data_IF_086504729406
#
_entry.id   IF_086504729406
#
_cell.length_a   1.000
_cell.length_b   1.000
_cell.length_c   1.000
_cell.angle_alpha   90.00
_cell.angle_beta   90.00
_cell.angle_gamma   90.00
#
_symmetry.space_group_name_H-M   'P 1'
#
loop_
_entity.id
_entity.type
_entity.pdbx_description
1 polymer ?
#
# COMPACT_ATOMS: atom_id res chain seq x y z
N UNK A 1 -27.10 26.15 -28.12
CA UNK A 1 -27.43 25.88 -26.80
C UNK A 1 -26.29 24.48 -26.27
N UNK A 2 -25.20 24.67 -26.15
CA UNK A 2 -24.16 24.08 -26.21
C UNK A 2 -24.07 22.61 -24.88
N UNK A 3 -24.98 21.44 -25.55
CA UNK A 3 -24.55 20.48 -23.81
C UNK A 3 -23.44 20.06 -23.82
N UNK A 4 -22.96 20.99 -22.56
CA UNK A 4 -21.77 20.63 -21.61
C UNK A 4 -22.11 18.92 -21.22
N UNK A 5 -20.94 18.14 -22.23
CA UNK A 5 -20.51 17.02 -22.17
C UNK A 5 -19.66 17.07 -20.50
N UNK A 6 -20.60 16.43 -19.37
CA UNK A 6 -20.07 16.23 -18.30
C UNK A 6 -19.01 14.71 -18.77
N UNK A 7 -17.87 15.20 -18.96
CA UNK A 7 -16.76 14.53 -19.31
C UNK A 7 -16.91 14.19 -17.90
N UNK A 8 -17.33 12.54 -17.89
CA UNK A 8 -16.91 11.50 -16.34
C UNK A 8 -15.23 11.41 -16.46
N UNK A 9 -14.37 11.96 -15.76
CA UNK A 9 -13.33 11.77 -15.25
C UNK A 9 -13.01 10.88 -14.72
N UNK A 10 -12.67 9.60 -15.06
CA UNK A 10 -12.22 8.48 -13.82
C UNK A 10 -11.40 8.84 -13.35
N UNK A 11 -11.69 10.11 -11.94
CA UNK A 11 -11.14 10.29 -11.24
C UNK A 11 -10.71 8.52 -9.82
N UNK A 12 -9.35 8.37 -10.04
CA UNK A 12 -8.89 6.77 -9.48
C UNK A 12 -9.10 7.63 -7.63
N UNK A 13 -10.05 7.14 -7.54
CA UNK A 13 -10.44 7.33 -6.14
C UNK A 13 -9.51 6.53 -5.32
N UNK A 14 -9.02 7.65 -4.16
CA UNK A 14 -8.25 6.90 -3.11
C UNK A 14 -8.45 5.84 -2.29
N UNK A 15 -7.80 4.36 -2.93
CA UNK A 15 -8.25 3.38 -2.07
C UNK A 15 -6.97 2.51 -0.65
N UNK A 16 -7.22 2.50 0.39
CA UNK A 16 -6.75 2.16 1.78
C UNK A 16 -6.67 0.90 2.25
N UNK A 17 -5.50 -0.15 2.74
CA UNK A 17 -6.21 -1.10 3.51
C UNK A 17 -5.50 -0.68 4.88
N UNK A 18 -6.12 -1.65 5.82
CA UNK A 18 -5.38 -1.14 7.25
C UNK A 18 -4.81 -2.22 7.32
N UNK A 19 -3.31 -1.95 8.33
CA UNK A 19 -3.15 -3.46 9.21
C UNK A 19 -3.49 -3.16 10.76
N UNK A 20 -4.12 -3.59 11.20
CA UNK A 20 -5.00 -4.28 12.53
C UNK A 20 -3.69 -4.51 13.50
N UNK A 21 -3.67 -3.61 14.55
CA UNK A 21 -1.94 -3.98 15.58
C UNK A 21 -2.45 -5.40 16.47
N UNK A 22 -3.66 -5.28 16.93
CA UNK A 22 -4.03 -6.49 18.28
C UNK A 22 -4.46 -7.44 17.83
N UNK A 23 -5.01 -7.55 16.21
CA UNK A 23 -5.15 -9.31 16.00
C UNK A 23 -4.34 -9.82 14.82
N UNK A 24 -3.33 -8.58 14.57
CA UNK A 24 -2.49 -8.89 12.78
C UNK A 24 -2.98 -9.45 11.73
N UNK A 25 -4.22 -8.66 11.53
CA UNK A 25 -4.60 -8.64 10.42
C UNK A 25 -4.61 -7.51 9.62
N UNK A 26 -4.41 -8.33 8.02
CA UNK A 26 -4.55 -6.83 6.82
C UNK A 26 -5.99 -7.19 6.77
N UNK A 27 -6.54 -5.53 6.45
CA UNK A 27 -7.99 -5.76 6.23
C UNK A 27 -8.25 -4.81 4.94
N UNK A 28 -9.06 -4.60 4.36
CA UNK A 28 -9.76 -3.77 3.59
C UNK A 28 -9.96 -2.75 4.22
N UNK A 29 -10.04 -1.00 3.86
CA UNK A 29 -10.76 -0.24 4.56
C UNK A 29 -12.32 0.31 3.51
N UNK A 30 -13.27 0.54 4.40
CA UNK A 30 -14.41 0.36 3.46
C UNK A 30 -14.68 1.80 3.94
N UNK A 31 -14.63 2.56 4.96
CA UNK A 31 -14.78 4.24 4.90
C UNK A 31 -13.89 4.65 6.73
N UNK A 32 -13.76 5.99 6.00
CA UNK A 32 -12.55 6.77 6.84
C UNK A 32 -13.37 7.81 7.50
N UNK A 33 -13.33 7.79 8.75
CA UNK A 33 -14.47 9.31 9.37
C UNK A 33 -12.64 9.98 10.36
N UNK A 34 -12.31 11.07 9.64
CA UNK A 34 -11.04 11.58 10.16
C UNK A 34 -11.90 12.54 11.24
N UNK A 35 -13.13 13.15 11.33
CA UNK A 35 -14.18 14.00 12.05
C UNK A 35 -14.11 12.78 14.13
N UNK A 36 -14.52 11.98 13.64
CA UNK A 36 -14.77 11.02 14.68
C UNK A 36 -13.73 10.07 14.97
N UNK A 37 -12.30 10.41 13.74
CA UNK A 37 -11.00 8.80 14.18
C UNK A 37 -11.72 7.94 13.92
N UNK A 38 -12.67 7.23 13.38
CA UNK A 38 -12.27 5.53 13.26
C UNK A 38 -12.44 5.51 11.83
N UNK A 39 -12.20 4.12 12.06
CA UNK A 39 -11.84 3.13 10.20
C UNK A 39 -12.87 2.14 10.53
N UNK A 40 -13.53 1.85 9.47
CA UNK A 40 -14.24 0.89 9.34
C UNK A 40 -13.58 -0.10 8.12
N UNK A 41 -13.11 -1.33 8.95
CA UNK A 41 -12.73 -2.19 7.94
C UNK A 41 -13.22 -3.45 7.81
N UNK A 42 -12.84 -4.26 7.11
CA UNK A 42 -13.97 -5.77 6.47
C UNK A 42 -12.14 -6.15 6.58
N UNK A 43 -12.79 -7.76 7.02
CA UNK A 43 -11.91 -8.89 6.63
C UNK A 43 -12.83 -10.11 6.21
N UNK A 44 -11.96 -11.27 5.20
CA UNK A 44 -12.80 -11.71 4.21
C UNK A 44 -12.26 -13.01 4.99
N UNK A 45 -12.95 -13.71 6.10
CA UNK A 45 -12.64 -15.20 6.77
C UNK A 45 -13.04 -16.19 5.90
N UNK A 46 -11.95 -17.70 6.38
CA UNK A 46 -12.44 -19.11 5.39
C UNK A 46 -13.73 -19.26 5.09
N UNK A 47 -14.79 -18.70 5.37
CA UNK A 47 -16.49 -19.34 5.47
C UNK A 47 -17.00 -17.79 5.15
N UNK A 48 -16.75 -17.03 4.03
CA UNK A 48 -17.83 -16.11 2.87
C UNK A 48 -17.99 -15.15 4.49
N UNK A 49 -17.73 -15.42 5.43
CA UNK A 49 -18.34 -14.16 6.39
C UNK A 49 -17.57 -12.93 6.52
N UNK A 50 -17.87 -11.93 6.02
CA UNK A 50 -17.52 -10.53 6.23
C UNK A 50 -17.20 -10.21 7.77
N UNK A 51 -16.56 -9.46 8.29
CA UNK A 51 -16.75 -9.10 9.50
C UNK A 51 -16.53 -7.82 9.66
N UNK A 52 -16.97 -6.77 9.81
CA UNK A 52 -17.02 -5.02 9.10
C UNK A 52 -16.86 -5.02 10.66
N UNK A 53 -15.50 -4.03 10.90
CA UNK A 53 -15.83 -3.31 12.54
C UNK A 53 -15.09 -2.07 11.96
N UNK A 54 -15.57 -1.03 12.96
CA UNK A 54 -15.21 -0.06 13.52
C UNK A 54 -13.74 0.36 14.38
N UNK A 55 -13.31 0.73 14.03
CA UNK A 55 -11.67 0.94 14.97
C UNK A 55 -10.94 2.11 15.07
N UNK A 56 -10.70 2.44 16.15
CA UNK A 56 -10.13 3.76 16.40
C UNK A 56 -8.66 3.68 15.60
N UNK A 57 -8.27 5.12 14.86
CA UNK A 57 -7.32 5.18 13.80
C UNK A 57 -5.58 5.17 14.82
N UNK A 58 -5.53 4.53 15.99
CA UNK A 58 -4.30 4.08 17.09
C UNK A 58 -4.16 2.73 16.81
N UNK A 59 -5.19 1.84 16.62
CA UNK A 59 -5.18 0.54 16.33
C UNK A 59 -4.88 -0.09 15.15
N UNK A 60 -4.52 0.75 14.02
CA UNK A 60 -4.67 0.45 12.67
C UNK A 60 -3.37 1.40 12.21
N UNK A 61 -2.82 0.90 11.07
CA UNK A 61 -1.94 1.37 10.23
C UNK A 61 -2.45 1.41 9.13
N UNK A 62 -2.95 2.37 9.02
CA UNK A 62 -3.53 2.59 7.13
C UNK A 62 -1.91 2.79 6.22
N UNK A 63 -2.87 2.31 4.51
CA UNK A 63 -1.51 1.95 3.87
C UNK A 63 -2.24 2.59 2.55
N UNK A 64 -1.76 3.45 2.04
CA UNK A 64 -2.56 4.12 0.78
C UNK A 64 -2.03 2.93 -0.42
N UNK A 65 -3.26 3.00 -1.55
CA UNK A 65 -2.94 2.54 -2.61
C UNK A 65 -1.84 3.48 -3.76
N UNK A 66 -0.92 2.80 -4.09
CA UNK A 66 -0.53 3.59 -5.52
C UNK A 66 -1.31 3.49 -6.53
N UNK A 67 -1.97 3.00 -7.31
CA UNK A 67 -3.40 3.02 -8.33
C UNK A 67 -2.49 2.21 -9.42
N UNK A 68 -1.19 1.50 -8.91
CA UNK A 68 -0.33 0.86 -9.84
C UNK A 68 -0.47 -0.95 -9.30
N UNK A 69 -0.73 -1.57 -10.66
CA UNK A 69 -0.39 -3.00 -10.48
C UNK A 69 0.92 -3.66 -10.40
N UNK A 70 1.15 -4.89 -10.01
CA UNK A 70 2.98 -5.84 -10.44
C UNK A 70 2.35 -5.94 -11.82
N UNK A 71 3.28 -7.28 -11.76
CA UNK A 71 3.66 -7.91 -13.33
C UNK A 71 2.27 -9.57 -13.00
N UNK A 72 1.81 -9.55 -11.89
CA UNK A 72 0.57 -10.57 -11.35
C UNK A 72 -0.86 -9.58 -11.61
N UNK A 73 -0.92 -8.63 -11.71
CA UNK A 73 -2.14 -7.69 -11.54
C UNK A 73 -2.72 -7.74 -10.21
N UNK A 74 -1.67 -7.52 -9.54
CA UNK A 74 -1.99 -7.47 -7.63
C UNK A 74 -1.95 -5.87 -7.70
N UNK A 75 -2.66 -5.18 -7.11
CA UNK A 75 -2.66 -3.94 -6.71
C UNK A 75 -1.55 -3.37 -6.00
N UNK A 76 -0.61 -2.72 -5.72
CA UNK A 76 0.86 -2.25 -4.87
C UNK A 76 0.09 -0.57 -4.17
N UNK A 77 0.50 -1.62 -2.50
CA UNK A 77 -0.13 -0.56 -1.43
C UNK A 77 1.46 0.20 -1.21
N UNK A 78 1.34 1.36 -0.22
CA UNK A 78 2.89 1.74 0.45
C UNK A 78 2.96 0.63 1.99
N UNK A 79 4.41 0.62 1.76
CA UNK A 79 4.75 -0.48 2.51
C UNK A 79 4.81 -1.95 2.04
N UNK A 80 4.10 -1.93 0.99
CA UNK A 80 4.39 -3.24 0.37
C UNK A 80 6.43 -3.89 0.08
N UNK A 81 6.41 -4.88 0.02
CA UNK A 81 7.82 -5.25 -0.56
C UNK A 81 7.91 -6.21 -1.87
N UNK A 82 8.24 -5.57 -2.49
CA UNK A 82 8.50 -5.93 -4.15
C UNK A 82 9.99 -6.81 -4.36
N UNK A 83 9.54 -7.80 -5.48
CA UNK A 83 10.70 -8.18 -5.83
C UNK A 83 11.18 -7.49 -7.05
N UNK A 84 12.03 -7.41 -7.44
CA UNK A 84 12.69 -6.90 -9.08
C UNK A 84 14.11 -7.61 -8.85
N UNK A 85 13.51 -8.43 -9.92
CA UNK A 85 14.84 -9.72 -10.69
C UNK A 85 15.74 -10.48 -9.27
N UNK A 86 15.12 -10.45 -8.17
CA UNK A 86 16.09 -11.00 -7.23
C UNK A 86 16.14 -10.17 -6.37
N UNK A 87 16.22 -8.78 -6.52
CA UNK A 87 16.17 -7.89 -5.67
C UNK A 87 14.77 -7.35 -5.00
N UNK A 88 15.14 -7.11 -3.56
CA UNK A 88 13.71 -6.71 -2.95
C UNK A 88 13.64 -5.48 -2.40
N UNK A 89 12.64 -4.66 -2.69
CA UNK A 89 12.25 -3.20 -2.58
C UNK A 89 11.03 -2.74 -1.35
N UNK A 90 11.20 -2.01 -0.90
CA UNK A 90 9.91 -1.26 -0.33
C UNK A 90 9.70 0.01 -0.64
N UNK A 91 8.08 0.06 -0.75
CA UNK A 91 7.18 0.89 -1.58
C UNK A 91 7.05 2.04 -0.55
N UNK A 92 7.26 3.25 -0.61
CA UNK A 92 6.82 4.46 0.05
C UNK A 92 6.33 5.50 -0.43
N UNK A 93 6.05 6.52 -0.13
CA UNK A 93 5.52 7.92 0.04
C UNK A 93 6.48 8.99 0.40
N UNK A 94 7.10 9.77 -0.78
CA UNK A 94 8.01 10.51 -0.49
C UNK A 94 7.53 11.71 -1.01
N UNK A 95 7.21 12.68 0.33
CA UNK A 95 6.54 13.95 0.57
C UNK A 95 7.37 15.28 -0.06
N UNK A 96 8.42 15.60 -0.44
CA UNK A 96 8.94 16.34 -1.37
C UNK A 96 9.33 16.19 -3.15
N UNK A 97 8.67 14.59 -3.30
CA UNK A 97 8.66 14.40 -4.52
C UNK A 97 7.08 14.47 -4.62
N UNK A 98 6.24 14.20 -3.72
CA UNK A 98 5.03 14.23 -3.52
C UNK A 98 4.65 13.01 -4.88
N UNK A 99 5.18 11.48 -4.55
CA UNK A 99 5.05 10.45 -5.34
C UNK A 99 5.69 9.28 -4.56
N UNK A 100 4.53 7.80 -4.91
CA UNK A 100 5.46 6.97 -4.21
C UNK A 100 6.75 6.32 -4.91
N UNK A 101 7.68 5.85 -4.17
CA UNK A 101 8.85 5.75 -4.52
C UNK A 101 9.46 4.01 -4.05
N UNK A 102 10.11 3.45 -4.47
CA UNK A 102 10.85 2.18 -3.83
C UNK A 102 12.49 2.54 -3.77
N UNK A 103 12.48 1.56 -2.61
CA UNK A 103 13.92 1.80 -1.72
C UNK A 103 14.62 0.09 -1.97
N UNK A 104 15.58 -0.23 -2.34
CA UNK A 104 16.00 -1.08 -2.11
C UNK A 104 16.42 -1.91 -0.38
N UNK A 105 15.91 -2.99 -0.36
CA UNK A 105 16.35 -3.41 1.15
C UNK A 105 17.77 -3.19 1.54
N UNK A 106 18.59 -3.37 0.49
CA UNK A 106 19.93 -3.42 0.78
C UNK A 106 20.71 -2.13 1.18
N UNK A 107 20.02 -0.89 0.66
CA UNK A 107 20.04 0.37 0.93
C UNK A 107 19.24 0.87 2.25
N UNK A 108 18.37 0.11 2.99
CA UNK A 108 17.56 0.97 3.94
C UNK A 108 18.83 1.47 4.88
N UNK A 109 19.98 0.45 5.09
CA UNK A 109 21.27 1.18 6.22
C UNK A 109 22.08 1.89 5.64
N UNK A 110 22.15 2.34 4.51
CA UNK A 110 23.21 3.27 3.59
C UNK A 110 22.66 4.68 3.90
N UNK A 111 23.83 5.17 4.24
CA UNK A 111 23.85 7.04 4.96
C UNK A 111 22.83 7.63 3.58
N UNK A 112 23.18 7.20 2.35
CA UNK A 112 22.66 7.63 1.27
C UNK A 112 22.11 6.52 0.37
N UNK A 113 20.81 6.42 0.62
CA UNK A 113 19.69 5.47 -0.48
C UNK A 113 19.46 6.04 -1.46
N UNK A 114 19.40 5.33 -2.48
CA UNK A 114 19.02 6.07 -3.90
C UNK A 114 17.54 5.56 -4.14
N UNK A 115 17.02 6.94 -3.92
CA UNK A 115 15.37 6.81 -4.72
C UNK A 115 15.03 7.11 -5.91
N UNK A 116 14.26 5.83 -6.29
CA UNK A 116 13.53 5.67 -7.60
C UNK A 116 12.28 5.97 -7.54
N UNK A 117 11.82 6.54 -8.64
CA UNK A 117 10.61 6.97 -8.29
C UNK A 117 9.71 5.61 -9.42
N UNK A 118 8.41 5.14 -8.50
CA UNK A 118 7.73 3.90 -8.96
C UNK A 118 7.58 4.10 -10.60
N UNK A 119 7.15 4.88 -10.99
CA UNK A 119 6.56 4.91 -12.39
C UNK A 119 7.96 4.69 -13.25
N UNK A 120 9.61 5.04 -12.94
CA UNK A 120 10.25 5.08 -14.04
C UNK A 120 11.20 3.76 -14.17
N UNK A 121 10.81 2.79 -13.21
CA UNK A 121 10.86 1.30 -13.53
C UNK A 121 9.57 0.19 -13.79
N UNK A 122 9.56 0.38 -15.65
CA UNK A 122 8.42 -0.23 -16.04
C UNK A 122 8.53 -1.65 -15.39
N UNK A 123 7.17 -1.90 -14.47
CA UNK A 123 7.01 -3.47 -13.99
C UNK A 123 6.81 -4.46 -14.19
N UNK A 124 8.33 -5.28 -13.93
CA UNK A 124 8.80 -6.59 -13.55
C UNK A 124 8.63 -6.85 -12.18
N UNK A 125 8.33 -5.57 -11.33
CA UNK A 125 7.74 -6.35 -9.62
C UNK A 125 6.76 -6.93 -9.62
N UNK A 126 7.10 -7.75 -8.66
CA UNK A 126 6.17 -8.53 -7.51
C UNK A 126 5.96 -8.53 -6.69
N UNK A 127 5.09 -8.05 -5.86
CA UNK A 127 4.55 -7.85 -4.46
C UNK A 127 4.71 -9.38 -3.72
N UNK A 128 5.37 -9.55 -3.13
CA UNK A 128 6.08 -10.95 -2.41
C UNK A 128 5.58 -10.57 -1.18
N UNK A 129 5.44 -9.76 -0.52
CA UNK A 129 4.97 -9.21 0.78
C UNK A 129 4.94 -8.01 1.28
N UNK A 130 4.64 -7.56 2.95
CA UNK A 130 4.91 -5.99 3.45
C UNK A 130 5.41 -6.48 4.59
N UNK A 131 5.57 -4.84 4.94
CA UNK A 131 6.19 -4.46 6.41
C UNK A 131 5.98 -5.35 7.46
N UNK A 132 4.37 -5.71 7.58
CA UNK A 132 3.75 -5.97 8.83
C UNK A 132 3.53 -7.65 8.80
N UNK A 133 3.05 -8.24 7.42
CA UNK A 133 2.88 -9.32 7.14
C UNK A 133 4.03 -10.59 7.08
N UNK A 134 5.33 -10.02 6.58
CA UNK A 134 6.05 -10.71 6.22
C UNK A 134 7.89 -9.53 6.38
N UNK A 135 7.78 -9.07 7.66
CA UNK A 135 9.01 -8.29 8.24
C UNK A 135 10.38 -8.95 8.51
N UNK A 136 10.40 -10.17 7.55
CA UNK A 136 11.54 -10.85 7.70
C UNK A 136 12.07 -10.58 6.07
N UNK A 137 11.59 -10.20 5.33
CA UNK A 137 11.79 -9.07 4.05
C UNK A 137 12.52 -8.59 3.97
N UNK A 138 12.41 -7.60 5.40
CA UNK A 138 13.29 -6.33 5.32
C UNK A 138 15.15 -7.19 6.30
N UNK A 139 15.17 -7.98 6.66
CA UNK A 139 16.53 -8.26 7.15
C UNK A 139 17.75 -8.44 5.86
N UNK A 140 18.60 -8.20 6.42
CA UNK A 140 20.03 -8.18 5.23
C UNK A 140 20.53 -9.35 5.69
N UNK A 141 20.57 -10.80 4.68
CA UNK A 141 21.04 -11.51 5.22
C UNK A 141 22.66 -11.27 4.95
N UNK A 142 23.69 -11.29 6.11
CA UNK A 142 25.07 -10.82 6.33
C UNK A 142 25.87 -11.79 5.54
#
# INVERSE_FOLDING_TARGET
MGCLLKRRIYLMAPKFRAWMKSLKWMCDVTNISFDSKFVDICQQGDTERYTEISVEFDEVKLMQSTGLKDKNGREIFEGDIVDYKGRKAVIKWHGSYASFIYIFVDELQKRVAGWSSLYLAYFHFEVIGNKFETPEFLEVEE
#
